data_IF_181322829241
#
_entry.id   IF_181322829241
#
_cell.length_a   1.000
_cell.length_b   1.000
_cell.length_c   1.000
_cell.angle_alpha   90.00
_cell.angle_beta   90.00
_cell.angle_gamma   90.00
#
_symmetry.space_group_name_H-M   'P 1'
#
loop_
_entity.id
_entity.type
_entity.pdbx_description
1 polymer ?
#
# COMPACT_ATOMS: atom_id res chain seq x y z
N UNK A 1 -17.59 41.71 22.22
CA UNK A 1 -17.46 41.77 20.80
C UNK A 1 -16.89 39.63 20.14
N UNK A 2 -17.30 40.02 19.01
CA UNK A 2 -17.55 38.87 17.82
C UNK A 2 -16.43 38.21 17.94
N UNK A 3 -16.84 36.94 17.40
CA UNK A 3 -15.36 35.37 17.25
C UNK A 3 -14.72 36.04 16.42
N UNK A 4 -13.78 34.88 16.15
CA UNK A 4 -13.16 34.40 14.95
C UNK A 4 -11.61 35.31 14.48
N UNK A 5 -10.49 34.63 13.96
CA UNK A 5 -10.62 32.99 13.42
C UNK A 5 -8.54 32.88 13.66
N UNK A 6 -7.94 31.65 13.41
CA UNK A 6 -7.06 31.05 13.46
C UNK A 6 -6.84 31.20 11.66
N UNK A 7 -5.47 31.32 11.14
CA UNK A 7 -5.45 30.29 10.63
C UNK A 7 -3.69 29.55 10.40
N UNK A 8 -3.70 28.24 11.15
CA UNK A 8 -2.68 27.55 10.97
C UNK A 8 -2.34 26.68 9.99
N UNK A 9 -2.27 27.77 9.03
CA UNK A 9 -1.84 26.81 7.32
C UNK A 9 -0.63 25.88 7.54
N UNK A 10 -0.52 25.15 8.31
CA UNK A 10 1.02 24.31 7.79
C UNK A 10 1.50 23.89 6.67
N UNK A 11 2.34 24.46 6.81
CA UNK A 11 2.80 25.10 5.87
C UNK A 11 3.84 23.56 5.51
N UNK A 12 3.92 22.27 4.84
CA UNK A 12 4.09 21.46 3.71
C UNK A 12 5.86 22.01 3.69
N UNK A 13 7.20 21.72 4.67
CA UNK A 13 8.18 21.95 4.61
C UNK A 13 8.50 21.01 3.87
N UNK A 14 8.33 21.66 1.96
CA UNK A 14 9.44 20.94 0.77
C UNK A 14 10.90 21.10 1.66
N UNK A 15 11.73 20.50 2.23
CA UNK A 15 13.08 20.68 2.25
C UNK A 15 13.37 19.89 1.31
N UNK A 16 14.02 20.04 0.44
CA UNK A 16 15.27 19.32 -0.45
C UNK A 16 16.38 19.54 -0.10
N UNK A 17 17.03 18.40 0.39
CA UNK A 17 18.23 18.13 1.24
C UNK A 17 18.55 16.98 1.33
N UNK A 18 19.22 16.13 -0.09
CA UNK A 18 19.84 14.92 0.33
C UNK A 18 19.49 13.81 1.55
N UNK A 19 18.04 13.99 1.98
CA UNK A 19 17.84 13.34 2.93
C UNK A 19 17.38 11.53 2.73
N UNK A 20 18.53 11.38 3.80
CA UNK A 20 17.94 9.62 3.83
C UNK A 20 17.34 9.04 4.48
N UNK A 21 16.30 8.22 3.53
CA UNK A 21 14.75 8.28 4.15
C UNK A 21 14.76 7.81 5.23
N UNK A 22 13.33 8.16 6.06
CA UNK A 22 13.44 8.02 7.60
C UNK A 22 13.28 6.39 7.65
N UNK A 23 13.61 5.53 8.49
CA UNK A 23 13.08 4.27 8.42
C UNK A 23 12.08 4.05 8.01
N UNK A 24 10.83 4.96 8.75
CA UNK A 24 9.79 4.93 8.68
C UNK A 24 9.27 4.64 6.44
N UNK A 25 9.35 5.98 5.90
CA UNK A 25 9.71 6.45 4.98
C UNK A 25 9.88 5.14 3.59
N UNK A 26 11.52 4.70 4.47
CA UNK A 26 12.16 3.76 3.51
C UNK A 26 11.39 2.02 3.42
N UNK A 27 10.56 1.77 4.91
CA UNK A 27 9.70 0.92 4.96
C UNK A 27 8.13 0.57 4.02
N UNK A 28 7.91 2.04 4.05
CA UNK A 28 6.87 2.39 2.93
C UNK A 28 7.53 1.92 1.89
N UNK A 29 8.18 2.59 0.96
CA UNK A 29 8.66 2.22 -0.33
C UNK A 29 9.35 1.18 -0.73
N UNK A 30 9.83 0.49 -0.02
CA UNK A 30 9.74 -1.46 0.08
C UNK A 30 8.88 -1.67 -0.68
N UNK A 31 7.37 -1.37 1.36
CA UNK A 31 6.33 -2.26 0.72
C UNK A 31 5.69 -1.52 -0.86
N UNK A 32 5.26 -0.40 -0.84
CA UNK A 32 5.05 0.14 -1.98
C UNK A 32 5.50 -0.39 -3.16
N UNK A 33 6.57 -0.52 -3.48
CA UNK A 33 7.27 -1.19 -4.24
C UNK A 33 6.94 -2.44 -5.15
N UNK A 34 7.05 -3.27 -3.90
CA UNK A 34 6.71 -4.70 -3.26
C UNK A 34 5.11 -5.10 -4.11
N UNK A 35 4.37 -4.14 -3.42
CA UNK A 35 2.85 -4.89 -4.07
C UNK A 35 2.81 -3.97 -5.33
N UNK A 36 2.99 -2.70 -6.49
CA UNK A 36 3.04 -2.59 -6.98
C UNK A 36 3.70 -3.32 -8.22
N UNK A 37 4.54 -4.29 -7.95
CA UNK A 37 5.60 -5.78 -8.80
C UNK A 37 4.54 -6.37 -8.81
N UNK A 38 3.66 -7.41 -7.69
CA UNK A 38 3.13 -7.86 -7.54
C UNK A 38 1.75 -7.82 -8.17
N UNK A 39 0.93 -6.72 -8.11
CA UNK A 39 -0.17 -6.14 -8.90
C UNK A 39 -0.08 -6.26 -10.52
N UNK A 40 1.32 -6.27 -10.64
CA UNK A 40 1.84 -5.44 -11.89
C UNK A 40 1.67 -7.09 -12.69
N UNK A 41 2.24 -7.74 -12.22
CA UNK A 41 2.65 -9.19 -12.71
C UNK A 41 1.64 -10.13 -12.36
N UNK A 42 0.06 -10.03 -11.28
CA UNK A 42 -1.04 -10.98 -11.10
C UNK A 42 -2.08 -10.70 -12.42
N UNK A 43 -2.18 -11.86 -12.86
CA UNK A 43 -3.08 -11.51 -14.23
C UNK A 43 -4.76 -12.62 -13.52
N UNK A 44 -5.86 -12.02 -13.33
CA UNK A 44 -6.42 -12.89 -13.13
C UNK A 44 -7.22 -13.31 -14.13
N UNK A 45 -8.09 -14.33 -13.87
CA UNK A 45 -8.58 -15.05 -14.78
C UNK A 45 -10.27 -14.86 -14.74
N UNK A 46 -10.77 -14.39 -15.51
CA UNK A 46 -12.65 -13.71 -15.19
C UNK A 46 -13.33 -14.69 -15.47
N UNK A 47 -14.88 -15.28 -15.25
CA UNK A 47 -15.43 -15.96 -15.21
C UNK A 47 -15.61 -16.55 -16.99
N UNK A 48 -15.58 -15.64 -17.38
CA UNK A 48 -15.43 -15.52 -19.27
C UNK A 48 -14.19 -16.30 -19.82
N UNK A 49 -13.13 -16.60 -18.87
CA UNK A 49 -11.91 -17.30 -19.39
C UNK A 49 -11.30 -16.13 -19.93
N UNK A 50 -11.13 -14.96 -19.72
CA UNK A 50 -10.63 -13.84 -20.69
C UNK A 50 -9.60 -13.68 -18.59
N UNK A 51 -8.41 -13.36 -19.42
CA UNK A 51 -6.65 -13.15 -18.44
C UNK A 51 -7.05 -11.00 -18.37
N UNK A 52 -7.34 -10.63 -16.85
CA UNK A 52 -7.06 -9.16 -16.91
C UNK A 52 -6.32 -9.36 -15.96
N UNK A 53 -5.64 -8.19 -16.23
CA UNK A 53 -4.87 -7.42 -14.65
C UNK A 53 -5.69 -7.16 -13.50
N UNK A 54 -5.02 -7.56 -12.75
CA UNK A 54 -5.51 -7.10 -11.14
C UNK A 54 -5.69 -5.69 -10.74
N UNK A 55 -7.17 -5.08 -10.69
CA UNK A 55 -6.95 -4.13 -10.10
C UNK A 55 -7.16 -3.41 -8.73
N UNK A 56 -6.94 -2.83 -8.40
CA UNK A 56 -7.07 -2.06 -7.13
C UNK A 56 -8.69 -2.65 -6.31
N UNK A 57 -9.97 -2.44 -7.10
CA UNK A 57 -10.74 -2.33 -6.76
C UNK A 57 -11.13 -4.40 -6.95
N UNK A 58 -10.56 -5.16 -8.08
CA UNK A 58 -10.80 -6.49 -7.11
C UNK A 58 -9.85 -7.22 -6.18
N UNK A 59 -9.04 -6.29 -6.21
CA UNK A 59 -8.15 -6.84 -4.48
C UNK A 59 -8.84 -6.14 -3.55
N UNK A 60 -9.52 -5.22 -3.30
CA UNK A 60 -10.36 -4.71 -2.02
C UNK A 60 -11.38 -5.80 -2.32
N UNK A 61 -11.92 -6.40 -2.94
CA UNK A 61 -13.54 -6.92 -3.10
C UNK A 61 -12.59 -8.48 -2.60
N UNK A 62 -11.43 -8.43 -2.68
CA UNK A 62 -10.76 -10.14 -2.18
C UNK A 62 -11.04 -10.31 -1.37
N UNK A 63 -9.87 -9.02 -0.58
CA UNK A 63 -9.54 -9.04 0.99
C UNK A 63 -10.93 -9.00 1.64
N UNK A 64 -11.63 -7.90 1.39
CA UNK A 64 -13.36 -8.21 2.03
C UNK A 64 -13.55 -8.98 1.97
N UNK A 65 -13.77 -9.68 1.55
CA UNK A 65 -14.38 -11.53 0.93
C UNK A 65 -13.52 -12.33 1.70
N UNK A 66 -12.37 -12.41 1.47
CA UNK A 66 -11.58 -13.59 2.42
C UNK A 66 -11.28 -13.22 3.69
N UNK A 67 -10.77 -12.12 3.87
CA UNK A 67 -10.77 -11.50 5.34
C UNK A 67 -11.40 -10.31 5.85
N UNK A 68 -12.29 -10.50 6.46
CA UNK A 68 -13.46 -9.80 6.65
C UNK A 68 -13.06 -8.93 8.41
N UNK A 69 -12.45 -9.48 8.99
CA UNK A 69 -11.62 -8.83 10.09
C UNK A 69 -10.49 -7.53 9.72
N UNK A 70 -9.67 -7.39 8.29
CA UNK A 70 -9.17 -7.25 8.08
C UNK A 70 -9.24 -5.09 7.54
N UNK A 71 -8.96 -4.56 8.05
CA UNK A 71 -9.67 -3.32 7.48
C UNK A 71 -8.69 -2.68 6.26
N UNK A 72 -9.78 -2.76 5.58
CA UNK A 72 -9.16 -2.32 4.20
C UNK A 72 -10.50 -1.34 3.28
N UNK A 73 -10.07 -0.39 2.28
CA UNK A 73 -10.79 0.64 1.34
C UNK A 73 -9.68 0.76 0.58
N UNK A 74 -10.65 1.25 -1.14
CA UNK A 74 -9.60 1.26 -2.00
C UNK A 74 -8.78 2.65 -1.71
N UNK A 75 -9.17 3.84 -1.14
CA UNK A 75 -8.67 4.74 -0.87
C UNK A 75 -7.12 4.51 0.07
N UNK A 76 -7.61 3.25 1.16
CA UNK A 76 -6.17 3.01 1.64
C UNK A 76 -5.40 2.55 0.82
N UNK A 77 -5.60 1.01 0.12
CA UNK A 77 -4.45 0.85 -0.47
C UNK A 77 -4.24 1.60 -1.83
N UNK A 78 -4.25 2.31 -2.10
CA UNK A 78 -4.10 3.64 -3.21
C UNK A 78 -3.10 4.35 -2.89
N UNK A 79 -3.28 4.44 -1.38
CA UNK A 79 -1.78 5.24 -0.37
C UNK A 79 -0.82 4.28 0.02
N UNK A 80 -1.00 3.02 0.06
CA UNK A 80 -0.15 1.79 0.50
C UNK A 80 0.67 1.49 -0.87
N UNK A 81 0.27 1.78 -2.50
CA UNK A 81 1.10 1.35 -3.58
C UNK A 81 1.49 3.20 -4.34
N UNK A 82 1.31 4.10 -3.31
CA UNK A 82 1.91 5.24 -3.68
C UNK A 82 2.98 5.75 -1.90
N UNK A 83 3.19 5.04 -1.56
CA UNK A 83 3.94 5.16 -0.01
C UNK A 83 3.45 5.94 0.91
N UNK A 84 2.19 6.39 0.53
CA UNK A 84 1.77 7.58 0.92
C UNK A 84 1.57 6.75 2.86
N UNK A 85 1.35 5.82 3.06
CA UNK A 85 0.95 5.67 3.94
C UNK A 85 1.25 4.03 4.70
N UNK A 86 2.05 3.29 5.82
CA UNK A 86 2.58 2.38 6.39
C UNK A 86 1.21 1.05 6.78
N UNK A 87 1.72 0.20 6.05
CA UNK A 87 0.68 -1.03 5.73
C UNK A 87 0.76 -1.48 7.89
N UNK A 88 -0.58 -1.75 7.65
CA UNK A 88 -0.67 -2.61 9.49
C UNK A 88 0.11 -4.43 9.41
N UNK A 89 0.30 -4.77 10.06
CA UNK A 89 0.85 -6.12 10.03
C UNK A 89 -0.32 -7.71 10.18
N UNK A 90 -1.88 -7.12 10.38
CA UNK A 90 -3.05 -8.14 9.67
C UNK A 90 -2.83 -7.74 8.41
N UNK A 91 -2.96 -6.65 7.72
CA UNK A 91 -2.95 -6.64 5.99
C UNK A 91 -1.87 -7.12 5.30
N UNK A 92 -0.51 -6.81 5.72
CA UNK A 92 0.42 -7.75 5.36
C UNK A 92 0.76 -8.88 5.22
N UNK A 93 0.00 -9.95 5.83
CA UNK A 93 -0.29 -11.19 6.16
C UNK A 93 -1.26 -11.43 5.33
N UNK A 94 -2.66 -10.77 5.24
CA UNK A 94 -3.24 -11.36 4.29
C UNK A 94 -3.12 -11.01 2.80
N UNK A 95 -2.46 -10.11 2.47
CA UNK A 95 -1.92 -9.81 1.42
C UNK A 95 -0.90 -11.26 0.65
N UNK A 96 -0.06 -11.31 1.57
CA UNK A 96 1.59 -12.65 1.86
C UNK A 96 0.27 -14.12 0.92
N UNK A 97 -0.77 -13.63 1.92
CA UNK A 97 -1.53 -15.07 1.61
C UNK A 97 -2.24 -14.71 0.35
N UNK A 98 -2.53 -13.82 -0.29
CA UNK A 98 -3.57 -13.53 -1.82
C UNK A 98 -2.75 -13.59 -2.51
N UNK A 99 -1.18 -13.17 -2.79
CA UNK A 99 -0.19 -13.45 -4.04
C UNK A 99 0.51 -14.42 -3.25
N UNK A 100 0.51 -15.39 -2.51
CA UNK A 100 0.75 -16.64 -1.98
C UNK A 100 2.82 -16.66 -2.17
N UNK A 101 2.92 -15.24 -1.21
CA UNK A 101 4.26 -15.37 -1.20
C UNK A 101 4.53 -14.47 0.39
N UNK A 102 5.81 -14.94 0.89
CA UNK A 102 6.10 -14.99 2.71
C UNK A 102 5.64 -13.27 2.73
N UNK A 103 5.34 -13.09 4.13
CA UNK A 103 5.14 -11.99 4.59
C UNK A 103 6.61 -10.98 4.73
N UNK A 104 7.85 -11.60 4.71
CA UNK A 104 8.93 -11.31 4.43
C UNK A 104 9.24 -10.40 3.37
N UNK A 105 8.43 -10.76 2.52
CA UNK A 105 8.84 -10.20 0.95
C UNK A 105 8.31 -8.28 1.15
N UNK A 106 7.61 -8.04 1.87
CA UNK A 106 7.26 -7.27 1.69
C UNK A 106 7.64 -6.36 2.34
N UNK A 107 8.58 -6.57 3.30
CA UNK A 107 9.46 -5.87 4.55
C UNK A 107 11.18 -5.49 4.11
N UNK A 108 11.45 -6.60 3.51
CA UNK A 108 13.22 -7.06 3.13
C UNK A 108 13.47 -6.00 1.88
N UNK A 109 14.22 -5.21 2.16
CA UNK A 109 15.16 -4.69 0.53
C UNK A 109 15.46 -6.43 0.30
N UNK A 110 15.38 -6.21 -1.05
CA UNK A 110 16.48 -7.47 -1.22
C UNK A 110 18.06 -6.98 -1.92
N UNK A 111 18.57 -7.62 -1.16
CA UNK A 111 20.45 -7.02 -1.26
C UNK A 111 20.22 -7.94 -2.73
N UNK A 112 20.25 -6.82 -3.39
CA UNK A 112 21.29 -7.19 -4.70
C UNK A 112 22.35 -7.54 -4.38
N UNK A 113 22.31 -8.59 -4.46
CA UNK A 113 24.08 -9.07 -4.57
C UNK A 113 24.97 -9.03 -5.89
#
# INVERSE_FOLDING_TARGET
MVTDSQPESGSFHHQDGGDELTPRQAAASIFSSRLSELIAESVVSTEDGSTRSLTLYSLAQHLELAYPDVPVSQSGLYRLIHGDAIPRLDLIIALARVFDVPPEYFVTEERKR
#
